data_IF_844854370797
#
_entry.id   IF_844854370797
#
_cell.length_a   1.000
_cell.length_b   1.000
_cell.length_c   1.000
_cell.angle_alpha   90.00
_cell.angle_beta   90.00
_cell.angle_gamma   90.00
#
_symmetry.space_group_name_H-M   'P 1'
#
loop_
_entity.id
_entity.type
_entity.pdbx_description
1 polymer ?
#
# COMPACT_ATOMS: atom_id res chain seq x y z
N UNK A 1 -18.62 35.69 9.14
CA UNK A 1 -18.61 34.08 8.79
C UNK A 1 -18.22 33.20 9.86
N UNK A 2 -19.40 32.77 10.47
CA UNK A 2 -18.45 31.42 11.56
C UNK A 2 -17.53 30.50 10.43
N UNK A 3 -16.57 30.18 10.49
CA UNK A 3 -15.38 28.60 10.15
C UNK A 3 -16.14 27.58 10.86
N UNK A 4 -16.83 26.55 9.98
CA UNK A 4 -16.99 25.45 10.80
C UNK A 4 -16.00 24.44 11.15
N UNK A 5 -15.41 24.10 12.06
CA UNK A 5 -13.96 22.94 12.27
C UNK A 5 -14.29 22.11 11.55
N UNK A 6 -12.91 22.26 10.67
CA UNK A 6 -13.10 20.44 9.43
C UNK A 6 -12.55 19.69 10.30
N UNK A 7 -13.20 18.33 9.63
CA UNK A 7 -12.51 16.68 10.70
C UNK A 7 -12.01 16.32 9.69
N UNK A 8 -11.00 15.55 9.19
CA UNK A 8 -10.58 14.41 8.59
C UNK A 8 -10.95 13.44 8.68
N UNK A 9 -12.21 12.81 7.98
CA UNK A 9 -12.35 11.24 8.20
C UNK A 9 -11.00 10.32 8.19
N UNK A 10 -11.40 9.19 9.11
CA UNK A 10 -9.95 8.12 9.23
C UNK A 10 -9.02 8.62 10.48
N UNK A 11 -8.74 10.23 10.13
CA UNK A 11 -7.92 10.53 11.63
C UNK A 11 -8.08 11.34 12.51
N UNK A 12 -6.88 11.33 13.12
CA UNK A 12 -6.80 11.52 14.37
C UNK A 12 -7.15 13.36 14.92
N UNK A 13 -8.66 13.34 15.20
CA UNK A 13 -8.74 14.58 15.31
C UNK A 13 -8.22 15.32 17.19
N UNK A 14 -7.73 16.67 17.58
CA UNK A 14 -7.51 16.86 18.86
C UNK A 14 -8.39 17.71 19.46
N UNK A 15 -9.30 18.06 20.38
CA UNK A 15 -9.54 18.85 21.38
C UNK A 15 -9.03 19.26 22.39
N UNK A 16 -8.97 20.65 22.85
CA UNK A 16 -8.97 20.72 24.68
C UNK A 16 -10.35 21.44 24.80
N UNK A 17 -10.21 20.74 25.43
CA UNK A 17 -11.64 20.66 27.03
C UNK A 17 -10.96 21.45 28.43
N UNK A 18 -11.44 22.43 28.36
CA UNK A 18 -11.27 23.14 29.64
C UNK A 18 -12.29 22.93 30.73
N UNK A 19 -12.04 22.64 32.07
CA UNK A 19 -13.56 22.45 33.16
C UNK A 19 -13.00 23.06 34.33
N UNK A 20 -14.03 23.92 34.69
CA UNK A 20 -13.60 24.94 35.71
C UNK A 20 -14.86 24.63 36.92
N UNK A 21 -14.09 24.25 38.04
CA UNK A 21 -14.80 24.00 39.13
C UNK A 21 -15.51 25.04 40.16
N UNK A 22 -16.79 25.33 39.52
CA UNK A 22 -17.16 26.59 40.05
C UNK A 22 -17.92 26.52 41.65
N UNK A 23 -18.34 25.40 41.92
CA UNK A 23 -19.11 25.18 42.78
C UNK A 23 -17.73 25.10 44.19
N UNK A 24 -18.11 26.18 45.31
CA UNK A 24 -17.34 26.60 46.20
C UNK A 24 -17.66 25.26 47.52
N UNK A 25 -16.44 24.74 47.83
CA UNK A 25 -16.15 23.40 49.08
C UNK A 25 -16.56 21.97 48.14
N UNK A 26 -17.01 21.86 47.39
CA UNK A 26 -16.90 20.75 46.45
C UNK A 26 -15.65 20.66 45.61
N UNK A 27 -15.09 19.49 45.94
CA UNK A 27 -14.64 18.53 44.79
C UNK A 27 -14.75 17.75 43.83
N UNK A 28 -14.08 18.05 42.59
CA UNK A 28 -14.81 17.43 41.62
C UNK A 28 -13.55 16.49 41.23
N UNK A 29 -13.73 15.01 40.51
CA UNK A 29 -13.21 14.28 40.25
C UNK A 29 -13.28 14.31 38.90
N UNK A 30 -12.37 14.44 37.77
CA UNK A 30 -13.00 14.21 36.44
C UNK A 30 -12.33 12.82 35.74
N UNK A 31 -13.35 12.06 35.40
CA UNK A 31 -13.55 10.63 35.33
C UNK A 31 -13.31 9.79 33.97
N UNK A 32 -14.30 10.38 32.93
CA UNK A 32 -13.76 10.10 31.98
C UNK A 32 -14.29 11.21 30.84
N UNK A 33 -13.57 11.61 29.48
CA UNK A 33 -14.15 12.33 28.70
C UNK A 33 -14.57 11.65 27.35
N UNK A 34 -15.64 12.09 26.88
CA UNK A 34 -16.60 11.21 25.43
C UNK A 34 -16.71 12.46 24.68
N UNK A 35 -17.15 11.84 23.39
CA UNK A 35 -17.95 12.45 22.37
C UNK A 35 -18.70 11.43 21.69
N UNK A 36 -19.18 12.19 21.05
CA UNK A 36 -20.06 11.61 19.63
C UNK A 36 -20.05 12.40 18.26
N UNK A 37 -21.19 11.98 17.69
CA UNK A 37 -21.36 12.58 16.44
C UNK A 37 -23.09 12.15 15.83
N UNK A 38 -23.90 13.17 15.65
CA UNK A 38 -24.97 13.05 15.46
C UNK A 38 -25.38 13.77 14.01
N UNK A 39 -26.35 13.24 13.53
CA UNK A 39 -26.77 13.80 12.17
C UNK A 39 -27.32 15.34 12.25
N UNK A 40 -27.00 16.17 11.64
CA UNK A 40 -27.55 17.58 11.44
C UNK A 40 -29.19 17.39 11.67
N UNK A 41 -29.61 16.54 10.41
CA UNK A 41 -31.28 16.26 10.29
C UNK A 41 -32.01 15.81 11.26
N UNK A 42 -31.04 14.60 11.80
CA UNK A 42 -31.85 13.73 13.21
C UNK A 42 -30.96 13.78 13.95
N UNK A 43 -31.64 15.03 15.51
CA UNK A 43 -30.17 14.90 16.57
C UNK A 43 -31.01 13.73 17.15
N UNK A 44 -31.54 12.68 16.92
CA UNK A 44 -31.79 11.37 17.97
C UNK A 44 -31.03 10.19 17.54
N UNK A 45 -30.53 10.50 16.35
CA UNK A 45 -29.35 9.34 16.41
C UNK A 45 -28.04 9.40 15.76
N UNK A 46 -27.53 8.82 16.56
CA UNK A 46 -26.19 8.85 17.10
C UNK A 46 -25.53 7.72 16.05
N UNK A 47 -24.48 8.55 15.14
CA UNK A 47 -23.54 8.11 14.34
C UNK A 47 -22.53 7.05 14.40
N UNK A 48 -21.85 7.69 15.03
CA UNK A 48 -20.56 7.49 15.74
C UNK A 48 -19.88 7.71 16.87
N UNK A 49 -20.11 6.98 17.90
CA UNK A 49 -19.60 7.21 19.36
C UNK A 49 -17.71 7.05 19.38
N UNK A 50 -17.33 8.16 20.38
CA UNK A 50 -16.23 7.78 20.21
C UNK A 50 -15.34 7.23 21.37
N UNK A 51 -14.19 7.34 21.39
CA UNK A 51 -13.32 6.16 22.52
C UNK A 51 -13.38 6.84 23.78
N UNK A 52 -13.74 6.38 25.08
CA UNK A 52 -13.66 7.01 26.38
C UNK A 52 -12.45 6.91 26.86
N UNK A 53 -11.51 8.07 26.71
CA UNK A 53 -10.82 8.37 27.81
C UNK A 53 -10.74 8.79 29.01
N UNK A 54 -9.96 7.50 29.92
CA UNK A 54 -10.29 7.83 31.45
C UNK A 54 -9.29 8.97 31.79
N UNK A 55 -9.77 9.62 32.95
CA UNK A 55 -8.86 10.55 33.51
C UNK A 55 -9.45 10.33 35.09
N UNK A 56 -8.69 10.50 35.94
CA UNK A 56 -8.91 10.20 37.67
C UNK A 56 -8.40 11.23 37.96
N UNK A 57 -8.44 12.89 37.52
CA UNK A 57 -7.75 14.00 38.01
C UNK A 57 -8.90 14.80 38.67
N UNK A 58 -8.62 15.04 40.15
CA UNK A 58 -9.12 15.71 41.19
C UNK A 58 -8.91 17.54 40.55
N UNK A 59 -10.41 17.95 40.58
CA UNK A 59 -10.40 19.71 40.11
C UNK A 59 -10.65 20.23 41.28
N UNK A 60 -9.36 20.79 42.08
CA UNK A 60 -10.77 21.79 43.36
C UNK A 60 -11.30 22.82 43.38
N UNK A 61 -12.08 23.30 44.44
CA UNK A 61 -13.06 24.30 44.20
C UNK A 61 -12.33 25.92 43.60
N UNK A 62 -12.46 25.96 42.57
CA UNK A 62 -12.72 27.37 42.12
C UNK A 62 -10.94 27.05 40.95
N UNK A 63 -10.51 26.42 40.54
CA UNK A 63 -9.59 25.82 39.90
C UNK A 63 -10.43 25.58 38.52
N UNK A 64 -9.26 25.86 37.51
CA UNK A 64 -9.47 25.85 35.96
C UNK A 64 -8.48 24.96 35.68
N UNK A 65 -8.77 23.63 34.92
CA UNK A 65 -8.15 22.35 34.24
C UNK A 65 -8.43 22.10 33.23
N UNK A 66 -7.48 21.96 32.43
CA UNK A 66 -7.32 21.67 30.56
C UNK A 66 -7.24 20.22 30.43
N UNK A 67 -7.59 19.59 29.36
CA UNK A 67 -7.61 18.25 28.74
C UNK A 67 -7.48 17.97 27.39
N UNK A 68 -6.62 17.26 27.54
CA UNK A 68 -6.42 17.25 25.93
C UNK A 68 -7.39 15.75 25.50
N UNK A 69 -7.95 15.96 24.31
CA UNK A 69 -8.85 14.65 24.28
C UNK A 69 -8.59 14.34 22.70
N UNK A 70 -8.30 13.26 22.17
CA UNK A 70 -8.44 12.83 20.86
C UNK A 70 -9.03 11.74 20.44
N UNK A 71 -9.79 12.06 19.33
CA UNK A 71 -10.81 10.92 18.84
C UNK A 71 -10.42 10.69 17.38
N UNK A 72 -10.89 9.58 16.45
CA UNK A 72 -10.93 9.83 15.14
C UNK A 72 -12.17 9.43 14.29
N UNK A 73 -12.41 10.39 13.49
CA UNK A 73 -13.96 10.49 13.04
C UNK A 73 -13.63 9.09 12.33
N UNK A 74 -15.01 7.72 11.65
CA UNK A 74 -14.43 7.03 11.22
C UNK A 74 -14.46 7.27 9.67
N UNK A 75 -13.03 6.03 8.78
CA UNK A 75 -12.79 6.99 7.73
C UNK A 75 -14.45 6.48 6.39
N UNK A 76 -15.40 6.07 6.93
CA UNK A 76 -16.84 5.54 6.43
C UNK A 76 -17.88 6.85 6.29
N UNK A 77 -16.97 7.74 7.06
CA UNK A 77 -18.22 8.70 7.30
C UNK A 77 -18.34 9.39 6.01
N UNK A 78 -19.88 9.74 5.47
CA UNK A 78 -19.92 11.06 4.41
C UNK A 78 -19.41 11.97 4.37
N UNK A 79 -18.41 13.19 3.61
CA UNK A 79 -18.07 14.29 3.67
C UNK A 79 -19.41 15.02 3.75
N UNK A 80 -19.53 15.46 5.05
CA UNK A 80 -20.84 15.91 5.22
C UNK A 80 -20.82 16.85 6.40
N UNK A 81 -21.42 17.71 6.88
CA UNK A 81 -21.91 18.30 8.33
C UNK A 81 -22.48 17.45 9.29
N UNK A 82 -21.64 17.24 10.12
CA UNK A 82 -22.09 16.58 11.61
C UNK A 82 -22.19 17.43 12.67
N UNK A 83 -23.08 17.20 13.79
CA UNK A 83 -23.00 18.10 15.37
C UNK A 83 -22.06 17.11 15.73
N UNK A 84 -21.16 17.44 16.66
CA UNK A 84 -20.59 16.80 17.04
C UNK A 84 -20.90 17.11 18.80
N UNK A 85 -20.82 16.29 19.56
CA UNK A 85 -21.04 16.67 21.17
C UNK A 85 -19.34 16.21 21.57
N UNK A 86 -19.04 16.59 22.78
CA UNK A 86 -17.91 16.60 23.14
C UNK A 86 -18.44 17.28 24.92
N UNK A 87 -18.00 16.26 25.62
CA UNK A 87 -18.28 16.53 27.31
C UNK A 87 -17.13 15.58 28.02
N UNK A 88 -17.80 15.64 29.29
CA UNK A 88 -16.74 15.11 30.34
C UNK A 88 -17.60 14.60 31.10
N UNK A 89 -17.11 13.57 32.03
CA UNK A 89 -17.77 12.86 33.40
C UNK A 89 -17.14 13.27 34.48
N UNK A 90 -17.42 14.71 35.46
CA UNK A 90 -17.20 14.77 36.83
C UNK A 90 -18.43 14.14 37.86
N UNK A 91 -17.05 13.36 38.51
CA UNK A 91 -17.84 12.65 40.35
C UNK A 91 -17.56 14.17 41.15
N UNK A 92 -18.77 14.54 41.54
CA UNK A 92 -19.10 15.27 42.74
C UNK A 92 -18.90 14.55 44.19
N UNK A 93 -17.72 14.57 44.99
CA UNK A 93 -16.90 14.45 46.35
C UNK A 93 -18.51 14.57 47.55
N UNK A 94 -19.09 15.39 47.42
CA UNK A 94 -19.96 15.65 48.42
C UNK A 94 -21.60 15.00 47.84
N UNK A 95 -21.95 15.10 46.77
CA UNK A 95 -23.27 14.30 46.27
C UNK A 95 -23.05 13.07 45.98
N UNK A 96 -22.22 12.24 46.00
CA UNK A 96 -21.26 11.45 45.68
C UNK A 96 -22.31 11.28 44.26
N UNK A 97 -22.35 11.57 43.61
CA UNK A 97 -23.34 11.35 42.02
C UNK A 97 -21.95 12.27 40.85
N UNK A 98 -22.05 11.49 40.09
CA UNK A 98 -21.54 11.55 38.52
C UNK A 98 -22.50 11.94 37.51
N UNK A 99 -21.82 13.14 37.16
CA UNK A 99 -22.65 13.96 35.79
C UNK A 99 -21.71 14.50 34.98
N UNK A 100 -22.52 14.54 33.74
CA UNK A 100 -22.15 14.83 32.05
C UNK A 100 -22.10 16.75 32.24
N UNK A 101 -21.07 16.56 31.84
CA UNK A 101 -20.92 18.49 31.23
C UNK A 101 -20.58 18.65 29.52
N UNK A 102 -21.65 18.97 28.96
CA UNK A 102 -20.95 19.48 27.74
C UNK A 102 -19.83 20.55 27.63
N UNK A 103 -18.91 20.44 26.88
CA UNK A 103 -17.95 21.58 26.35
C UNK A 103 -18.31 21.97 25.47
N UNK A 104 -18.83 21.28 23.97
CA UNK A 104 -18.96 21.20 22.38
C UNK A 104 -20.29 20.96 22.29
N UNK A 105 -20.86 21.61 21.77
CA UNK A 105 -22.13 21.02 21.12
C UNK A 105 -22.68 21.71 19.74
N UNK A 106 -21.79 21.89 18.61
CA UNK A 106 -22.24 22.66 17.09
C UNK A 106 -21.76 21.93 16.16
N UNK A 107 -21.99 22.80 14.88
CA UNK A 107 -21.61 21.43 13.54
C UNK A 107 -20.34 21.74 13.14
N UNK A 108 -20.05 20.87 12.96
CA UNK A 108 -18.60 20.42 12.25
C UNK A 108 -19.11 19.61 11.02
N UNK A 109 -18.11 19.81 9.79
CA UNK A 109 -17.70 19.76 8.99
C UNK A 109 -17.09 18.20 8.76
N UNK A 110 -17.44 17.12 7.79
CA UNK A 110 -16.49 16.02 7.77
C UNK A 110 -16.10 15.87 6.25
N UNK A 111 -14.71 15.71 6.24
CA UNK A 111 -13.85 15.98 5.02
C UNK A 111 -13.67 14.44 4.69
N UNK A 112 -13.26 14.14 3.63
CA UNK A 112 -13.05 12.98 2.67
C UNK A 112 -11.09 12.41 3.48
N UNK A 113 -11.17 11.10 3.79
CA UNK A 113 -10.07 10.70 4.43
C UNK A 113 -9.01 10.84 3.59
N UNK A 114 -7.61 11.75 4.05
CA UNK A 114 -6.48 11.97 3.86
C UNK A 114 -5.94 10.13 3.46
N UNK A 115 -6.39 9.23 3.81
CA UNK A 115 -5.54 7.81 3.99
C UNK A 115 -6.24 7.65 2.58
N UNK A 116 -5.33 7.02 1.70
CA UNK A 116 -5.52 6.61 0.43
C UNK A 116 -6.12 5.02 0.27
N UNK A 117 -7.19 5.09 -0.24
CA UNK A 117 -7.89 3.51 0.27
C UNK A 117 -7.28 2.44 -0.66
N UNK A 118 -7.02 1.53 -0.18
CA UNK A 118 -6.07 0.47 -1.22
C UNK A 118 -7.04 0.07 -2.14
N UNK A 119 -8.60 -0.21 -2.56
CA UNK A 119 -9.38 -0.43 -3.63
C UNK A 119 -9.11 1.04 -4.36
N UNK A 120 -8.25 2.24 -4.53
CA UNK A 120 -7.99 2.98 -5.23
C UNK A 120 -6.92 2.81 -5.64
N UNK A 121 -5.62 2.08 -5.10
CA UNK A 121 -4.47 1.91 -5.58
C UNK A 121 -4.92 0.44 -6.28
N UNK A 122 -5.47 -0.32 -5.72
CA UNK A 122 -5.62 -1.27 -6.67
C UNK A 122 -6.57 -1.34 -7.98
N UNK A 123 -6.77 -0.40 -7.77
CA UNK A 123 -7.74 0.17 -9.46
C UNK A 123 -6.44 0.91 -10.36
N UNK A 124 -5.85 1.75 -9.78
CA UNK A 124 -4.58 1.79 -10.80
C UNK A 124 -3.29 0.56 -11.18
N UNK A 125 -3.38 0.08 -10.05
CA UNK A 125 -2.39 -1.29 -10.61
C UNK A 125 -3.20 -2.11 -11.27
N UNK A 126 -4.17 -1.95 -11.38
CA UNK A 126 -5.04 -3.27 -12.29
C UNK A 126 -4.93 -2.38 -13.38
N UNK A 127 -5.25 -1.13 -13.95
CA UNK A 127 -5.07 -0.35 -15.16
C UNK A 127 -3.62 -0.20 -15.35
N UNK A 128 -2.76 0.04 -14.11
CA UNK A 128 -1.15 -0.20 -14.99
C UNK A 128 -1.23 -1.76 -16.13
N UNK A 129 -1.15 -2.92 -14.79
CA UNK A 129 -1.29 -3.84 -15.99
C UNK A 129 -1.74 -4.29 -17.31
N UNK A 130 -2.94 -3.69 -17.13
CA UNK A 130 -3.99 -4.14 -18.41
C UNK A 130 -3.37 -3.08 -19.70
N UNK A 131 -3.18 -1.69 -18.87
CA UNK A 131 -2.59 -1.14 -19.87
C UNK A 131 -0.49 -1.44 -20.63
N UNK A 132 0.19 -2.02 -19.32
CA UNK A 132 1.36 -3.08 -19.50
C UNK A 132 1.28 -3.81 -20.46
N UNK A 133 0.26 -4.99 -20.21
CA UNK A 133 -0.05 -5.76 -20.75
C UNK A 133 -0.45 -5.74 -22.10
N UNK A 134 -1.38 -4.82 -22.25
CA UNK A 134 -1.51 -4.74 -23.87
C UNK A 134 -0.86 -3.87 -24.76
N UNK A 135 0.54 -3.04 -24.15
CA UNK A 135 1.31 -2.22 -25.01
C UNK A 135 2.36 -3.73 -25.41
N UNK A 136 2.91 -4.07 -24.11
CA UNK A 136 4.06 -5.12 -24.28
C UNK A 136 3.36 -6.19 -25.46
N UNK A 137 1.84 -6.42 -25.60
CA UNK A 137 1.24 -7.84 -26.35
C UNK A 137 1.39 -6.84 -27.60
N UNK A 138 1.41 -5.66 -28.02
CA UNK A 138 1.21 -4.95 -29.26
C UNK A 138 2.72 -4.90 -29.15
N UNK A 139 3.68 -4.57 -28.97
CA UNK A 139 5.41 -4.57 -29.24
C UNK A 139 5.46 -5.78 -29.80
N UNK A 140 4.99 -6.72 -28.86
CA UNK A 140 5.89 -8.15 -29.45
C UNK A 140 5.04 -8.49 -30.32
N UNK A 141 3.94 -8.41 -31.05
CA UNK A 141 3.32 -8.19 -32.60
C UNK A 141 4.00 -7.57 -33.47
N UNK A 142 4.38 -6.41 -33.21
CA UNK A 142 5.41 -5.68 -33.97
C UNK A 142 6.67 -5.75 -34.04
N UNK A 143 7.32 -7.19 -33.56
CA UNK A 143 8.48 -7.14 -33.57
C UNK A 143 9.76 -5.81 -33.01
N UNK A 144 8.95 -4.84 -31.94
CA UNK A 144 9.52 -4.06 -31.60
C UNK A 144 10.35 -4.87 -30.40
N UNK A 145 10.05 -5.73 -29.33
CA UNK A 145 10.21 -6.54 -28.61
C UNK A 145 11.80 -7.12 -28.91
N UNK A 146 11.58 -7.88 -30.21
CA UNK A 146 12.59 -8.76 -30.62
C UNK A 146 13.53 -7.67 -31.18
N UNK A 147 13.29 -6.90 -31.82
CA UNK A 147 14.22 -5.47 -32.56
C UNK A 147 15.35 -5.15 -30.76
N UNK A 148 14.71 -4.73 -30.37
CA UNK A 148 15.36 -4.19 -29.06
C UNK A 148 16.38 -5.45 -28.01
N UNK A 149 15.78 -6.33 -28.25
CA UNK A 149 16.78 -7.68 -28.17
C UNK A 149 17.58 -8.20 -28.29
N UNK A 150 17.57 -7.70 -30.03
CA UNK A 150 18.38 -8.03 -31.06
C UNK A 150 19.42 -6.81 -30.65
N UNK A 151 19.17 -5.37 -30.50
CA UNK A 151 19.89 -4.57 -30.66
C UNK A 151 20.74 -4.59 -29.37
N UNK A 152 20.51 -5.12 -28.06
CA UNK A 152 21.04 -5.37 -27.09
C UNK A 152 21.96 -6.22 -27.28
N UNK A 153 21.37 -7.72 -28.15
CA UNK A 153 22.23 -8.59 -28.24
C UNK A 153 23.72 -8.41 -28.99
N UNK A 154 23.61 -7.11 -29.74
CA UNK A 154 24.41 -7.05 -31.58
C UNK A 154 25.87 -6.31 -30.58
N UNK A 155 25.38 -5.76 -28.79
CA UNK A 155 26.79 -5.05 -28.09
C UNK A 155 27.74 -5.76 -27.85
N UNK A 156 27.20 -7.14 -27.74
CA UNK A 156 28.37 -7.80 -26.94
C UNK A 156 29.14 -8.71 -27.59
N UNK A 157 30.25 -7.86 -28.47
CA UNK A 157 31.55 -9.08 -29.02
C UNK A 157 31.77 -10.49 -28.39
N UNK A 158 30.85 -11.53 -28.76
CA UNK A 158 31.12 -12.67 -28.46
C UNK A 158 32.33 -12.52 -28.01
N UNK A 159 33.00 -12.91 -26.92
CA UNK A 159 34.29 -13.59 -26.35
C UNK A 159 34.50 -15.00 -27.38
N UNK A 160 35.08 -14.55 -28.44
CA UNK A 160 35.88 -16.01 -29.22
C UNK A 160 35.91 -17.06 -28.40
N UNK A 161 35.18 -18.11 -28.33
CA UNK A 161 35.20 -19.23 -27.31
C UNK A 161 35.85 -20.33 -28.52
N UNK A 162 37.15 -21.22 -28.04
CA UNK A 162 37.62 -21.94 -28.27
C UNK A 162 36.84 -23.22 -29.22
N UNK A 163 36.04 -22.74 -29.85
CA UNK A 163 35.77 -24.28 -30.12
C UNK A 163 36.89 -25.33 -31.45
N UNK A 164 37.17 -26.11 -30.67
CA UNK A 164 38.28 -27.18 -31.36
C UNK A 164 38.59 -27.30 -32.57
N UNK A 165 38.78 -28.76 -32.98
CA UNK A 165 38.91 -28.98 -34.62
C UNK A 165 37.56 -28.98 -35.49
N UNK A 166 36.89 -28.08 -35.01
CA UNK A 166 35.32 -28.22 -36.17
C UNK A 166 35.64 -26.21 -36.75
N UNK A 167 36.13 -25.59 -36.03
CA UNK A 167 36.85 -24.11 -36.71
C UNK A 167 37.10 -23.67 -37.61
N UNK A 168 36.62 -22.82 -38.04
CA UNK A 168 37.69 -22.37 -39.60
C UNK A 168 39.47 -21.64 -39.15
N UNK A 169 39.74 -22.03 -37.53
CA UNK A 169 41.15 -21.80 -37.34
C UNK A 169 42.30 -23.38 -37.54
N UNK A 170 41.23 -24.34 -38.41
CA UNK A 170 41.88 -25.40 -38.65
C UNK A 170 42.77 -25.38 -39.86
N UNK A 171 43.84 -25.66 -39.40
CA UNK A 171 44.94 -25.45 -40.29
C UNK A 171 45.27 -26.68 -40.77
N UNK A 172 45.40 -27.59 -42.10
CA UNK A 172 45.31 -28.50 -42.78
C UNK A 172 46.61 -29.33 -42.71
N UNK A 173 47.60 -27.84 -43.20
CA UNK A 173 49.04 -28.71 -43.47
C UNK A 173 49.85 -29.02 -42.50
N UNK A 174 49.78 -28.90 -40.53
CA UNK A 174 50.53 -29.89 -40.42
C UNK A 174 50.52 -31.16 -40.53
N UNK A 175 49.11 -31.58 -41.18
CA UNK A 175 49.81 -33.32 -41.19
C UNK A 175 50.29 -33.25 -42.76
N UNK A 176 51.24 -34.44 -43.01
CA UNK A 176 51.82 -34.86 -44.07
C UNK A 176 50.72 -35.57 -45.16
N UNK A 177 51.12 -35.26 -46.93
CA UNK A 177 49.80 -35.73 -47.32
C UNK A 177 49.93 -37.43 -47.25
N UNK A 178 51.11 -37.92 -47.13
CA UNK A 178 50.93 -39.17 -46.79
C UNK A 178 49.75 -39.67 -45.69
N UNK A 179 49.93 -39.50 -44.79
CA UNK A 179 48.96 -39.27 -43.82
C UNK A 179 47.14 -39.00 -43.81
N UNK A 180 47.31 -38.03 -45.21
CA UNK A 180 45.48 -38.29 -45.38
C UNK A 180 45.80 -39.48 -46.33
N UNK A 181 46.70 -40.20 -47.03
CA UNK A 181 46.45 -41.46 -48.51
C UNK A 181 46.53 -42.52 -47.00
N UNK A 182 46.99 -42.60 -45.97
CA UNK A 182 46.92 -43.78 -45.44
C UNK A 182 45.43 -44.06 -44.31
N UNK A 183 44.97 -42.57 -44.22
CA UNK A 183 43.75 -42.52 -43.11
C UNK A 183 42.41 -43.20 -44.21
N UNK A 184 42.31 -42.71 -45.77
CA UNK A 184 42.09 -42.67 -46.50
C UNK A 184 42.20 -44.50 -47.22
N UNK A 185 43.04 -44.63 -47.24
CA UNK A 185 43.17 -46.43 -47.32
C UNK A 185 42.55 -47.11 -46.42
N UNK A 186 42.05 -46.75 -44.78
CA UNK A 186 42.07 -47.13 -44.14
C UNK A 186 40.04 -46.89 -43.93
N UNK A 187 40.04 -45.76 -43.75
CA UNK A 187 38.67 -45.85 -44.25
C UNK A 187 37.59 -46.30 -45.46
N UNK A 188 38.14 -46.51 -46.73
CA UNK A 188 38.03 -47.41 -47.69
C UNK A 188 38.04 -48.91 -47.21
N UNK A 189 38.90 -49.78 -46.37
CA UNK A 189 39.14 -50.98 -46.39
C UNK A 189 37.65 -51.55 -44.86
N UNK A 190 37.58 -50.50 -44.55
CA UNK A 190 36.62 -50.05 -43.45
C UNK A 190 35.20 -50.02 -44.29
N UNK A 191 35.01 -49.06 -44.90
CA UNK A 191 33.29 -48.78 -45.67
C UNK A 191 33.09 -49.90 -46.05
N UNK A 192 33.86 -51.32 -46.83
CA UNK A 192 33.16 -51.85 -47.89
C UNK A 192 32.87 -53.44 -46.80
N UNK A 193 32.65 -53.24 -46.05
CA UNK A 193 31.94 -54.18 -44.78
C UNK A 193 30.78 -53.94 -44.37
N UNK A 194 30.05 -52.81 -44.98
CA UNK A 194 28.81 -52.99 -44.52
C UNK A 194 27.34 -52.63 -45.04
N UNK A 195 26.46 -53.92 -45.02
CA UNK A 195 25.12 -53.65 -45.82
C UNK A 195 24.10 -52.57 -45.62
N UNK A 196 23.86 -51.76 -46.12
CA UNK A 196 22.81 -50.56 -45.59
C UNK A 196 21.62 -51.09 -45.64
N UNK A 197 21.18 -51.49 -44.82
CA UNK A 197 19.50 -51.54 -44.73
C UNK A 197 18.79 -50.16 -45.38
N UNK A 198 17.69 -50.61 -46.23
CA UNK A 198 16.67 -49.75 -47.51
C UNK A 198 15.91 -49.35 -46.08
N UNK A 199 15.90 -48.30 -45.41
CA UNK A 199 14.46 -47.59 -44.62
C UNK A 199 13.23 -47.73 -45.86
N UNK A 200 12.04 -48.62 -45.40
CA UNK A 200 10.17 -48.23 -45.99
C UNK A 200 9.73 -46.56 -45.35
N UNK A 201 9.41 -45.93 -45.68
CA UNK A 201 8.62 -44.29 -45.40
C UNK A 201 7.21 -44.88 -44.73
N UNK A 202 6.52 -44.46 -43.52
CA UNK A 202 5.94 -43.67 -43.37
C UNK A 202 5.75 -42.45 -42.47
#
# INVERSE_FOLDING_TARGET
>A
MKLLPTLPAGSKANALVAYRNSQREHQHTVVLIAGYLTSVKVYSQVIQNFSVVRHARIVQPGDTTSFQYSFTPDPLLEPTDYNLILGLYFHDNVTNNTYFVTAFNDTVSVDESLETDPRTILTYLTLFCLFGGAAYFLALKLGFVAFLKAKRAGGSSGRRVEVGTKGEGYDPDYISSEHYKYKEALLQRNSSSSPSKKKKKL
#
